data_IF_339099759975
#
_entry.id   IF_339099759975
#
_cell.length_a   1.000
_cell.length_b   1.000
_cell.length_c   1.000
_cell.angle_alpha   90.00
_cell.angle_beta   90.00
_cell.angle_gamma   90.00
#
_symmetry.space_group_name_H-M   'P 1'
#
loop_
_entity.id
_entity.type
_entity.pdbx_description
1 polymer ?
#
# COMPACT_ATOMS: atom_id res chain seq x y z
N UNK A 1 -33.89 61.03 -9.86
CA UNK A 1 -33.32 60.06 -9.16
C UNK A 1 -33.43 58.94 -9.42
N UNK A 2 -32.26 58.73 -10.07
CA UNK A 2 -31.50 57.49 -11.16
C UNK A 2 -30.86 56.46 -10.28
N UNK A 3 -31.13 55.59 -9.82
CA UNK A 3 -29.83 54.77 -8.85
C UNK A 3 -29.46 53.88 -9.55
N UNK A 4 -28.15 54.21 -9.73
CA UNK A 4 -27.20 53.53 -10.51
C UNK A 4 -27.04 51.97 -9.80
N UNK A 5 -27.55 50.48 -10.18
CA UNK A 5 -27.19 49.17 -9.57
C UNK A 5 -25.44 49.05 -10.40
N UNK A 6 -24.45 48.98 -9.93
CA UNK A 6 -23.55 48.54 -10.13
C UNK A 6 -23.48 47.17 -9.88
N UNK A 7 -23.14 46.44 -11.45
CA UNK A 7 -23.05 45.37 -11.31
C UNK A 7 -21.52 44.66 -11.10
N UNK A 8 -21.85 43.88 -9.96
CA UNK A 8 -20.66 43.45 -9.77
C UNK A 8 -20.04 42.07 -10.36
N UNK A 9 -19.15 42.21 -11.49
CA UNK A 9 -18.69 40.78 -12.48
C UNK A 9 -18.43 39.67 -11.38
N UNK A 10 -18.35 38.24 -11.65
CA UNK A 10 -18.17 36.85 -11.55
C UNK A 10 -16.66 37.37 -10.58
N UNK A 11 -16.33 37.04 -9.84
CA UNK A 11 -14.88 36.95 -9.16
C UNK A 11 -14.50 35.16 -9.61
N UNK A 12 -13.56 35.20 -9.98
CA UNK A 12 -13.11 34.13 -11.19
C UNK A 12 -12.06 33.64 -9.81
N UNK A 13 -13.46 32.54 -8.99
CA UNK A 13 -13.03 31.55 -7.91
C UNK A 13 -12.68 30.54 -8.81
N UNK A 14 -11.32 30.08 -9.12
CA UNK A 14 -10.86 29.42 -9.84
C UNK A 14 -10.62 28.21 -8.31
N UNK A 15 -11.96 27.81 -7.82
CA UNK A 15 -11.81 26.29 -7.16
C UNK A 15 -11.17 25.15 -7.51
N UNK A 16 -9.84 25.29 -7.41
CA UNK A 16 -9.23 23.88 -7.31
C UNK A 16 -9.52 22.80 -6.64
N UNK A 17 -10.67 21.53 -7.13
CA UNK A 17 -10.84 20.80 -6.57
C UNK A 17 -9.90 20.11 -6.22
N UNK A 18 -10.14 19.58 -4.76
CA UNK A 18 -9.40 18.41 -4.51
C UNK A 18 -8.94 17.54 -4.82
N UNK A 19 -7.92 16.82 -5.10
CA UNK A 19 -7.27 15.85 -5.32
C UNK A 19 -8.34 14.27 -5.61
N UNK A 20 -9.83 14.47 -4.52
CA UNK A 20 -10.29 13.43 -4.15
C UNK A 20 -11.54 13.70 -5.13
N UNK A 21 -11.51 14.79 -6.14
CA UNK A 21 -12.74 14.81 -7.07
C UNK A 21 -13.65 13.32 -7.54
N UNK A 22 -13.95 12.95 -6.97
CA UNK A 22 -15.50 12.23 -6.66
C UNK A 22 -16.11 12.52 -5.95
N UNK A 23 -17.47 12.69 -6.15
CA UNK A 23 -18.42 13.59 -5.00
C UNK A 23 -18.22 13.26 -3.68
N UNK A 24 -17.78 13.51 -3.12
CA UNK A 24 -18.31 12.64 -1.31
C UNK A 24 -19.18 11.76 -1.23
N UNK A 25 -19.42 11.50 -1.25
CA UNK A 25 -19.96 10.07 -0.98
C UNK A 25 -21.09 9.37 -2.15
N UNK A 26 -20.22 9.00 -3.24
CA UNK A 26 -19.96 8.13 -4.03
C UNK A 26 -20.18 6.83 -3.75
N UNK A 27 -20.62 5.76 -4.07
CA UNK A 27 -20.36 4.43 -3.50
C UNK A 27 -19.35 4.05 -4.30
N UNK A 28 -18.66 4.42 -5.21
CA UNK A 28 -16.95 4.03 -5.73
C UNK A 28 -15.63 4.43 -4.65
N UNK A 29 -16.21 5.70 -4.27
CA UNK A 29 -15.35 6.19 -3.35
C UNK A 29 -15.15 5.27 -2.00
N UNK A 30 -16.41 5.24 -1.57
CA UNK A 30 -16.56 4.45 -0.55
C UNK A 30 -15.85 3.13 -0.72
N UNK A 31 -16.36 2.11 -1.61
CA UNK A 31 -15.66 1.25 -2.23
C UNK A 31 -14.22 1.03 -2.28
N UNK A 32 -13.61 2.74 -2.47
CA UNK A 32 -11.92 2.22 -2.98
C UNK A 32 -11.56 2.82 -1.57
N UNK A 33 -12.65 3.08 -0.36
CA UNK A 33 -11.85 2.97 1.17
C UNK A 33 -11.95 1.45 1.17
N UNK A 34 -12.99 1.00 1.22
CA UNK A 34 -13.21 -0.27 1.72
C UNK A 34 -12.01 -1.43 1.45
N UNK A 35 -11.91 -1.37 0.34
CA UNK A 35 -10.90 -2.45 -0.51
C UNK A 35 -9.46 -2.34 0.53
N UNK A 36 -9.08 -1.21 1.41
CA UNK A 36 -8.00 -0.45 1.97
C UNK A 36 -8.65 -1.51 3.87
N UNK A 37 -9.27 -1.54 3.96
CA UNK A 37 -9.93 -2.38 5.22
C UNK A 37 -9.65 -3.84 4.38
N UNK A 38 -9.69 -4.39 3.80
CA UNK A 38 -9.12 -5.94 3.30
C UNK A 38 -7.85 -6.13 3.65
N UNK A 39 -7.54 -5.20 3.20
CA UNK A 39 -5.84 -5.10 2.69
C UNK A 39 -5.24 -5.05 4.28
N UNK A 40 -5.76 -4.16 4.93
CA UNK A 40 -5.01 -4.20 6.56
C UNK A 40 -5.81 -5.35 7.25
N UNK A 41 -6.78 -5.93 6.72
CA UNK A 41 -7.32 -7.32 8.02
C UNK A 41 -6.29 -8.56 7.05
N UNK A 42 -5.70 -8.45 5.83
CA UNK A 42 -5.08 -9.68 4.89
C UNK A 42 -3.51 -9.51 5.81
N UNK A 43 -3.15 -8.42 5.69
CA UNK A 43 -1.68 -8.17 6.48
C UNK A 43 -2.17 -8.54 7.95
N UNK A 44 -2.91 -8.05 9.07
CA UNK A 44 -2.91 -8.35 10.08
C UNK A 44 -3.01 -10.10 10.02
N UNK A 45 -3.74 -10.61 9.38
CA UNK A 45 -3.79 -12.08 9.63
C UNK A 45 -2.39 -12.76 8.77
N UNK A 46 -1.86 -12.47 8.12
CA UNK A 46 -0.83 -12.86 7.79
C UNK A 46 0.93 -12.75 8.92
N UNK A 47 0.85 -11.96 9.43
CA UNK A 47 1.31 -11.65 10.74
C UNK A 47 1.08 -12.54 11.85
N UNK A 48 -0.51 -12.30 12.10
CA UNK A 48 -0.66 -13.47 13.20
C UNK A 48 -0.27 -15.07 12.99
N UNK A 49 -0.34 -15.10 11.42
CA UNK A 49 0.04 -16.76 11.24
C UNK A 49 1.54 -17.10 11.18
N UNK A 50 2.14 -15.91 10.45
CA UNK A 50 3.62 -16.06 11.00
C UNK A 50 4.22 -16.24 12.56
N UNK A 51 3.66 -15.37 13.08
CA UNK A 51 4.06 -14.91 14.67
C UNK A 51 3.28 -16.54 15.48
N UNK A 52 2.59 -17.62 14.93
CA UNK A 52 2.10 -18.75 15.80
C UNK A 52 2.72 -19.64 14.91
N UNK A 53 3.34 -19.45 13.94
CA UNK A 53 4.21 -20.30 13.46
C UNK A 53 3.56 -21.34 12.47
N UNK A 54 2.41 -20.87 11.65
CA UNK A 54 1.45 -21.46 10.99
C UNK A 54 2.01 -21.49 9.32
N UNK A 55 3.02 -20.79 9.38
CA UNK A 55 3.78 -20.81 7.99
C UNK A 55 4.88 -22.13 7.42
N UNK A 56 4.63 -23.04 8.78
CA UNK A 56 5.66 -24.03 8.47
C UNK A 56 4.50 -25.72 8.25
N UNK A 57 3.16 -24.96 8.06
CA UNK A 57 2.17 -26.20 7.82
C UNK A 57 1.77 -26.65 6.60
N UNK A 58 2.72 -26.71 5.25
CA UNK A 58 2.46 -26.93 3.91
C UNK A 58 1.88 -26.11 3.32
N UNK A 59 1.04 -26.55 2.28
CA UNK A 59 -0.18 -26.19 1.83
C UNK A 59 -0.81 -24.74 2.29
N UNK A 60 -1.51 -25.25 3.39
CA UNK A 60 -2.06 -24.11 4.55
C UNK A 60 -1.30 -23.06 5.19
N UNK A 61 0.16 -23.32 4.95
CA UNK A 61 1.01 -22.38 5.64
C UNK A 61 1.72 -21.12 4.60
N UNK A 62 1.48 -21.98 3.40
CA UNK A 62 1.58 -21.55 1.96
C UNK A 62 0.40 -20.32 1.75
N UNK A 63 -0.66 -20.45 1.65
CA UNK A 63 -1.88 -20.18 1.97
C UNK A 63 -2.12 -18.61 3.02
N UNK A 64 -1.62 -19.07 4.29
CA UNK A 64 -1.88 -17.90 4.87
C UNK A 64 -0.63 -16.82 5.31
N UNK A 65 0.53 -17.69 4.12
CA UNK A 65 1.52 -16.37 4.11
C UNK A 65 1.35 -15.51 3.18
N UNK A 66 0.95 -16.01 2.06
CA UNK A 66 0.06 -15.17 0.57
C UNK A 66 -1.07 -13.86 1.08
N UNK A 67 -1.44 -14.36 2.54
CA UNK A 67 -2.34 -12.93 3.05
C UNK A 67 -1.20 -11.81 2.86
N UNK A 68 -0.32 -11.93 2.78
CA UNK A 68 0.64 -10.36 2.81
C UNK A 68 0.52 -9.63 1.00
N UNK A 69 -0.54 -10.31 0.10
CA UNK A 69 -0.94 -9.69 -0.94
C UNK A 69 -2.26 -8.30 -0.39
N UNK A 70 -2.25 -7.84 0.89
CA UNK A 70 -2.54 -6.76 1.32
C UNK A 70 -2.22 -5.58 1.03
N UNK A 71 -0.28 -5.86 1.02
CA UNK A 71 0.77 -4.78 0.74
C UNK A 71 0.65 -4.15 -0.83
N UNK A 72 0.27 -5.54 -1.80
CA UNK A 72 0.39 -5.23 -3.34
C UNK A 72 -1.12 -4.63 -3.11
N UNK A 73 -2.03 -4.83 -2.65
CA UNK A 73 -3.12 -4.02 -3.24
C UNK A 73 -3.32 -2.59 -2.28
N UNK A 74 -2.43 -2.01 -1.25
CA UNK A 74 -1.89 -0.31 -1.40
C UNK A 74 -1.21 -0.31 -2.25
N UNK A 75 -0.22 -0.95 -2.74
CA UNK A 75 0.84 -0.48 -3.93
C UNK A 75 -0.15 -0.24 -5.17
N UNK A 76 -0.94 -1.01 -5.57
CA UNK A 76 -2.07 -1.22 -6.38
C UNK A 76 -2.65 0.49 -6.76
N UNK A 77 -3.67 0.29 -5.56
CA UNK A 77 -4.24 1.37 -5.22
C UNK A 77 -3.10 3.30 -4.76
N UNK A 78 -2.28 2.79 -4.41
CA UNK A 78 -1.26 3.97 -4.55
C UNK A 78 -1.15 4.41 -5.60
N UNK A 79 -0.80 3.56 -7.25
CA UNK A 79 -0.42 3.29 -8.29
C UNK A 79 -1.54 4.34 -9.01
N UNK A 80 -3.22 3.64 -8.84
CA UNK A 80 -3.97 4.11 -9.35
C UNK A 80 -4.53 5.44 -8.46
N UNK A 81 -4.54 5.80 -7.66
CA UNK A 81 -5.32 7.09 -7.01
C UNK A 81 -4.16 8.26 -7.01
N UNK A 82 -3.03 7.69 -7.22
CA UNK A 82 -1.99 8.91 -7.38
C UNK A 82 -1.43 9.37 -8.61
N UNK A 83 -1.99 8.46 -9.58
CA UNK A 83 -1.14 8.88 -10.64
C UNK A 83 -2.84 9.75 -11.64
N UNK A 84 -3.88 9.33 -11.08
CA UNK A 84 -4.74 10.07 -11.89
C UNK A 84 -5.35 10.69 -12.12
N UNK A 85 -4.77 12.53 -10.98
CA UNK A 85 -4.93 13.81 -11.17
C UNK A 85 -4.24 14.03 -12.81
N UNK A 86 -2.81 13.07 -12.86
CA UNK A 86 -2.05 13.75 -14.19
C UNK A 86 -2.42 13.19 -15.63
N UNK A 87 -2.65 11.61 -15.41
CA UNK A 87 -3.97 11.11 -16.39
C UNK A 87 -4.98 11.84 -16.87
N UNK A 88 -5.92 12.37 -15.81
CA UNK A 88 -6.49 13.15 -16.17
C UNK A 88 -6.50 14.89 -17.13
N UNK A 89 -5.11 15.10 -16.64
CA UNK A 89 -4.73 16.45 -16.91
C UNK A 89 -4.58 16.34 -18.37
N UNK A 90 -3.76 15.29 -18.82
CA UNK A 90 -3.31 14.94 -20.38
C UNK A 90 -4.43 14.53 -21.05
N UNK A 91 -5.61 13.83 -20.76
CA UNK A 91 -6.57 13.29 -21.20
C UNK A 91 -7.73 15.09 -21.26
N UNK A 92 -7.49 15.75 -20.85
CA UNK A 92 -8.82 16.78 -20.86
C UNK A 92 -8.14 18.68 -21.43
N UNK A 93 -6.28 17.99 -21.22
CA UNK A 93 -5.77 19.08 -21.79
C UNK A 93 -5.57 20.45 -20.90
N UNK A 94 -6.44 19.44 -19.35
CA UNK A 94 -6.02 21.27 -18.61
C UNK A 94 -4.71 20.89 -17.98
N UNK A 95 -4.46 21.84 -16.83
CA UNK A 95 -2.59 21.94 -16.11
C UNK A 95 -2.77 20.94 -15.19
N UNK A 96 -1.69 20.70 -15.60
CA UNK A 96 -0.72 19.44 -14.56
C UNK A 96 -0.92 19.71 -13.03
N UNK A 97 -0.67 18.69 -12.19
CA UNK A 97 -0.67 18.73 -10.97
C UNK A 97 0.67 19.45 -10.23
N UNK A 98 0.28 20.51 -9.18
CA UNK A 98 1.41 21.20 -8.78
C UNK A 98 2.23 20.05 -7.69
N UNK A 99 3.51 19.97 -8.22
CA UNK A 99 4.45 18.94 -7.70
C UNK A 99 4.41 19.14 -5.71
N UNK A 100 4.69 20.45 -5.48
CA UNK A 100 4.74 20.76 -4.00
C UNK A 100 3.78 20.71 -3.36
N UNK A 101 2.04 20.97 -3.91
CA UNK A 101 0.82 20.80 -3.76
C UNK A 101 0.69 18.68 -3.63
N UNK A 102 1.04 18.32 -3.99
CA UNK A 102 0.88 16.76 -4.19
C UNK A 102 1.75 16.43 -3.11
N UNK A 103 3.04 16.84 -3.05
CA UNK A 103 3.88 16.16 -2.08
C UNK A 103 4.01 17.02 -0.69
N UNK A 104 3.04 18.04 -0.40
CA UNK A 104 2.66 18.81 0.71
C UNK A 104 1.63 17.85 1.19
N UNK A 105 0.55 16.84 0.45
CA UNK A 105 -0.60 16.25 0.74
C UNK A 105 0.10 15.27 1.40
N UNK A 106 0.95 14.86 0.97
CA UNK A 106 1.32 13.49 1.34
C UNK A 106 1.84 13.07 2.45
N UNK A 107 2.77 14.34 2.73
CA UNK A 107 3.81 14.71 4.05
C UNK A 107 2.69 14.47 4.99
N UNK A 108 1.93 15.50 4.87
CA UNK A 108 0.73 15.56 6.08
C UNK A 108 -0.51 14.28 6.26
N UNK A 109 -0.47 13.90 4.97
CA UNK A 109 -0.92 12.59 5.45
C UNK A 109 -0.93 11.23 6.32
N UNK A 110 0.54 11.24 6.08
CA UNK A 110 1.50 10.12 6.33
C UNK A 110 2.07 10.69 7.56
N UNK A 111 3.34 11.56 7.52
CA UNK A 111 3.96 11.62 8.39
C UNK A 111 3.35 11.88 10.16
N UNK A 112 2.52 12.24 10.66
CA UNK A 112 2.06 12.56 11.55
C UNK A 112 1.58 11.06 12.78
N UNK A 113 0.72 10.01 11.92
CA UNK A 113 0.57 9.24 12.45
C UNK A 113 2.20 8.13 13.11
N UNK A 114 2.94 8.36 11.61
CA UNK A 114 4.15 7.48 11.77
C UNK A 114 5.35 8.09 12.52
N UNK A 115 5.61 9.16 12.37
CA UNK A 115 6.24 9.46 13.73
C UNK A 115 5.88 8.94 15.19
N UNK A 116 4.60 9.55 15.17
CA UNK A 116 3.82 9.26 16.62
C UNK A 116 3.98 7.53 16.56
N UNK A 117 3.88 6.56 15.86
CA UNK A 117 3.92 5.34 16.32
C UNK A 117 5.51 4.79 16.26
N UNK A 118 6.31 5.52 15.05
CA UNK A 118 7.72 5.35 16.03
C UNK A 118 8.49 5.60 16.77
N UNK A 119 7.94 6.82 17.40
CA UNK A 119 8.07 6.98 18.75
C UNK A 119 7.56 6.27 20.01
N UNK A 120 6.73 5.61 19.51
CA UNK A 120 6.12 5.16 20.51
C UNK A 120 6.25 3.32 20.70
N UNK A 121 7.06 2.99 19.63
CA UNK A 121 7.52 1.95 19.51
C UNK A 121 8.49 1.79 19.88
N UNK A 122 9.64 3.09 19.85
CA UNK A 122 11.17 2.87 20.76
C UNK A 122 10.84 3.24 22.24
N UNK A 123 9.78 3.98 22.48
CA UNK A 123 9.67 3.86 23.87
C UNK A 123 9.15 2.83 24.83
N UNK A 124 8.67 2.19 23.63
CA UNK A 124 7.92 0.98 24.87
C UNK A 124 9.22 -0.70 24.46
N UNK A 125 9.51 -0.12 23.62
CA UNK A 125 10.91 -1.64 23.44
C UNK A 125 12.26 -1.02 24.19
N UNK A 126 12.08 0.28 24.76
CA UNK A 126 13.06 0.59 26.02
C UNK A 126 13.13 0.30 27.17
N UNK A 127 11.45 -0.06 27.37
CA UNK A 127 11.29 -0.42 28.27
C UNK A 127 10.89 -2.34 28.82
N UNK A 128 10.51 -2.46 27.62
CA UNK A 128 10.22 -4.16 27.36
C UNK A 128 10.89 -4.83 26.71
N UNK A 129 11.98 -5.93 27.08
CA UNK A 129 12.69 -6.62 25.67
C UNK A 129 12.26 -8.18 25.30
N UNK A 130 11.47 -8.17 24.63
CA UNK A 130 11.08 -9.52 24.55
C UNK A 130 11.65 -10.18 23.47
N UNK A 131 12.81 -9.79 23.09
CA UNK A 131 14.26 -10.90 22.36
C UNK A 131 14.69 -10.05 21.34
N UNK A 132 15.76 -9.85 20.85
CA UNK A 132 17.27 -9.48 20.25
C UNK A 132 16.03 -8.27 19.23
N UNK A 133 16.59 -6.94 19.55
CA UNK A 133 15.80 -6.15 18.61
C UNK A 133 17.32 -4.67 18.76
N UNK A 134 18.01 -5.66 17.09
CA UNK A 134 19.32 -4.83 16.31
C UNK A 134 18.71 -3.66 15.94
N UNK A 135 17.62 -3.30 15.94
CA UNK A 135 17.05 -1.83 15.16
C UNK A 135 17.06 -0.78 16.52
N UNK A 136 16.89 -1.18 17.41
CA UNK A 136 16.83 -0.67 18.72
C UNK A 136 17.76 0.31 19.17
N UNK A 137 18.23 1.25 18.21
CA UNK A 137 19.80 2.38 18.46
C UNK A 137 19.28 3.08 18.60
N UNK A 138 19.91 4.58 18.23
CA UNK A 138 19.58 6.18 17.79
C UNK A 138 19.44 6.11 16.42
N UNK A 139 20.86 5.55 15.57
CA UNK A 139 20.77 5.47 14.14
C UNK A 139 19.75 4.53 13.73
N UNK A 140 19.15 3.46 14.48
CA UNK A 140 17.55 2.93 13.81
C UNK A 140 16.65 3.87 14.07
N UNK A 141 16.39 4.59 15.21
CA UNK A 141 15.60 5.98 15.19
C UNK A 141 15.45 6.97 14.14
N UNK A 142 16.38 6.98 13.80
CA UNK A 142 16.73 8.08 12.73
C UNK A 142 16.46 7.54 11.47
N UNK A 143 17.04 6.73 10.91
CA UNK A 143 16.44 5.83 9.38
C UNK A 143 15.41 5.68 9.63
N UNK A 144 14.29 4.79 10.44
CA UNK A 144 12.91 4.80 10.74
C UNK A 144 12.33 5.80 10.61
N UNK A 145 12.56 7.28 11.16
CA UNK A 145 12.17 8.94 11.14
C UNK A 145 12.12 9.17 9.93
N UNK A 146 13.09 9.01 8.67
CA UNK A 146 13.65 8.98 8.02
C UNK A 146 13.41 8.20 6.55
N UNK A 147 12.42 7.24 7.18
CA UNK A 147 11.88 6.10 6.24
C UNK A 147 13.49 5.45 5.59
N UNK A 148 14.39 5.81 5.85
CA UNK A 148 15.46 5.15 4.65
C UNK A 148 16.14 4.08 5.90
N UNK A 149 15.38 3.17 6.28
CA UNK A 149 16.04 1.93 7.20
C UNK A 149 16.07 0.90 6.49
N UNK A 150 15.68 0.65 5.12
CA UNK A 150 15.91 -0.28 4.11
C UNK A 150 16.91 -0.23 3.16
N UNK A 151 17.20 1.18 2.71
CA UNK A 151 18.66 1.41 2.28
C UNK A 151 20.35 1.43 3.42
N UNK A 152 20.00 -0.47 3.59
CA UNK A 152 21.09 -0.08 4.47
C UNK A 152 21.61 -1.80 4.20
N UNK A 153 22.60 -1.78 4.28
CA UNK A 153 24.15 -2.92 4.12
C UNK A 153 23.74 -4.29 4.44
N UNK A 154 22.38 -4.26 5.86
CA UNK A 154 22.30 -5.48 6.87
C UNK A 154 21.22 -5.20 7.66
N UNK A 155 20.15 -4.80 6.33
CA UNK A 155 18.72 -3.96 7.53
C UNK A 155 18.27 -5.39 8.34
N UNK A 156 18.24 -6.56 7.77
CA UNK A 156 17.31 -7.73 8.77
C UNK A 156 18.29 -7.77 10.16
N UNK A 157 19.51 -7.34 10.19
CA UNK A 157 20.41 -8.07 11.19
C UNK A 157 21.09 -6.85 12.31
N UNK A 158 20.31 -5.62 11.52
CA UNK A 158 21.27 -4.44 12.38
C UNK A 158 20.74 -3.51 12.41
N UNK A 159 19.16 -3.21 12.00
CA UNK A 159 17.99 -2.17 11.58
C UNK A 159 16.88 -2.43 12.05
N UNK A 160 16.21 -3.83 11.80
CA UNK A 160 15.25 -4.56 11.66
C UNK A 160 14.61 -4.36 13.57
N UNK A 161 13.44 -3.07 13.19
CA UNK A 161 13.11 -3.10 14.85
C UNK A 161 11.59 -4.09 14.89
N UNK A 162 11.18 -4.99 16.34
CA UNK A 162 10.56 -5.40 16.34
C UNK A 162 9.02 -5.10 15.81
N UNK A 163 8.50 -4.21 16.79
CA UNK A 163 7.66 -3.32 16.28
C UNK A 163 7.73 -2.47 15.11
N UNK A 164 8.07 -2.84 14.08
CA UNK A 164 7.77 -1.62 13.29
C UNK A 164 8.65 -2.46 11.36
N UNK A 165 8.28 -3.83 11.79
CA UNK A 165 8.89 -5.17 10.81
C UNK A 165 8.40 -4.70 9.47
N UNK A 166 7.48 -4.09 9.36
CA UNK A 166 5.92 -3.81 8.18
C UNK A 166 6.21 -2.91 7.78
N UNK A 167 7.55 -1.64 8.11
CA UNK A 167 6.83 -0.26 7.84
C UNK A 167 8.21 -0.20 6.58
N UNK A 168 9.21 -1.31 6.11
CA UNK A 168 9.82 -1.27 4.94
C UNK A 168 8.56 -0.69 3.86
N UNK A 169 7.42 -1.47 3.51
CA UNK A 169 6.57 -1.29 2.98
C UNK A 169 6.32 0.55 2.89
N UNK A 170 6.33 0.63 3.76
CA UNK A 170 6.03 2.30 3.83
C UNK A 170 7.08 2.70 3.10
N UNK A 171 8.52 2.72 3.74
CA UNK A 171 9.45 3.19 2.82
C UNK A 171 9.55 2.87 1.24
N UNK A 172 9.18 1.81 0.82
CA UNK A 172 9.16 1.54 -0.46
C UNK A 172 7.90 2.72 -1.33
N UNK A 173 6.56 2.66 -0.48
CA UNK A 173 5.56 3.74 -1.03
C UNK A 173 5.83 5.25 -0.79
N UNK A 174 6.56 5.57 0.28
CA UNK A 174 7.54 6.71 0.19
C UNK A 174 8.70 7.41 -0.93
N UNK A 175 9.63 6.18 -1.03
CA UNK A 175 9.82 5.92 -2.36
C UNK A 175 9.11 6.29 -3.84
N UNK A 176 8.40 5.65 -4.07
CA UNK A 176 7.04 6.14 -4.93
C UNK A 176 6.83 7.14 -5.00
N UNK A 177 6.27 7.83 -3.77
CA UNK A 177 5.57 9.21 -3.88
C UNK A 177 6.38 9.99 -4.53
N UNK A 178 7.93 9.94 -4.04
CA UNK A 178 8.94 11.13 -4.68
C UNK A 178 9.48 10.77 -6.01
N UNK A 179 9.26 9.48 -6.33
CA UNK A 179 9.42 9.27 -7.96
C UNK A 179 8.52 9.20 -9.35
N UNK A 180 7.24 9.42 -8.64
CA UNK A 180 6.12 9.55 -9.25
C UNK A 180 5.81 10.92 -10.16
N UNK A 181 6.13 12.10 -9.46
CA UNK A 181 6.10 13.17 -10.68
C UNK A 181 6.96 13.15 -11.60
N UNK A 182 7.97 12.31 -11.13
CA UNK A 182 9.30 12.78 -12.95
C UNK A 182 8.94 11.15 -13.87
N UNK A 183 8.31 10.06 -13.34
CA UNK A 183 7.57 8.47 -13.74
C UNK A 183 7.07 9.67 -15.12
N UNK A 184 5.43 10.46 -14.00
CA UNK A 184 4.36 10.64 -14.73
C UNK A 184 4.64 12.02 -16.07
N UNK A 185 6.25 13.08 -15.73
CA UNK A 185 6.58 13.74 -16.74
C UNK A 185 6.80 13.26 -18.16
N UNK A 186 7.93 11.41 -17.63
CA UNK A 186 8.68 11.24 -18.94
C UNK A 186 7.43 10.15 -19.45
N UNK A 187 6.56 9.98 -18.89
CA UNK A 187 5.14 9.03 -19.77
C UNK A 187 4.64 10.16 -20.09
N UNK A 188 3.80 11.23 -19.34
CA UNK A 188 3.23 11.96 -20.28
C UNK A 188 3.61 13.46 -21.43
N UNK A 189 4.54 13.36 -20.90
CA UNK A 189 5.26 14.66 -21.40
C UNK A 189 6.23 14.44 -22.41
N UNK A 190 7.17 13.79 -22.20
CA UNK A 190 8.28 13.40 -23.02
C UNK A 190 7.45 12.07 -23.72
N UNK A 191 7.47 10.91 -23.43
CA UNK A 191 6.74 10.34 -24.87
C UNK A 191 5.56 10.19 -25.28
N UNK A 192 4.66 10.81 -24.60
CA UNK A 192 3.10 11.20 -25.13
C UNK A 192 3.25 12.44 -25.72
N UNK A 193 4.18 13.54 -25.42
CA UNK A 193 4.27 14.60 -26.06
C UNK A 193 3.18 15.47 -25.55
N UNK A 194 3.20 15.59 -24.69
CA UNK A 194 1.85 16.23 -23.92
C UNK A 194 0.00 15.78 -24.67
N UNK A 195 0.35 14.93 -25.56
CA UNK A 195 -1.23 14.34 -25.98
C UNK A 195 -1.77 13.21 -25.44
N UNK A 196 -2.75 13.34 -25.34
CA UNK A 196 -3.94 11.82 -25.17
C UNK A 196 -3.33 10.72 -26.00
N UNK A 197 -2.57 10.14 -25.84
CA UNK A 197 -2.10 8.90 -26.87
C UNK A 197 -1.94 7.58 -25.79
N UNK A 198 -3.51 7.09 -25.33
CA UNK A 198 -3.19 5.56 -24.49
C UNK A 198 -2.26 4.58 -24.50
N UNK A 199 -2.70 4.11 -25.78
CA UNK A 199 -1.38 2.82 -26.35
C UNK A 199 0.14 3.12 -25.95
N UNK A 200 0.08 4.36 -26.66
CA UNK A 200 2.15 4.86 -26.15
C UNK A 200 1.91 4.79 -24.54
N UNK A 201 1.14 5.28 -23.72
CA UNK A 201 1.12 5.33 -22.39
C UNK A 201 0.62 4.01 -22.16
N UNK A 202 0.28 2.80 -22.10
CA UNK A 202 0.36 1.62 -21.67
C UNK A 202 1.95 0.68 -22.40
N UNK A 203 2.33 1.04 -23.52
CA UNK A 203 3.85 0.54 -24.09
C UNK A 203 4.76 1.06 -22.86
N UNK A 204 4.96 2.79 -22.58
CA UNK A 204 5.48 3.18 -21.47
C UNK A 204 5.22 2.23 -20.19
N UNK A 205 3.93 2.22 -19.61
CA UNK A 205 3.62 1.53 -18.38
C UNK A 205 4.33 0.02 -18.24
N UNK A 206 3.94 -0.53 -19.54
CA UNK A 206 4.82 -2.04 -19.98
C UNK A 206 6.38 -2.19 -19.68
N UNK A 207 6.87 -1.09 -20.18
CA UNK A 207 8.67 -0.67 -20.15
C UNK A 207 8.59 -0.39 -18.32
N UNK A 208 7.82 0.34 -18.12
CA UNK A 208 8.32 0.94 -16.71
C UNK A 208 8.03 -1.05 -15.59
N UNK A 209 6.96 -1.68 -15.65
CA UNK A 209 6.57 -2.52 -15.27
C UNK A 209 7.68 -3.60 -15.28
N UNK A 210 8.22 -3.63 -16.28
CA UNK A 210 9.60 -4.45 -16.93
C UNK A 210 10.81 -3.94 -15.74
N UNK A 211 11.06 -3.00 -15.10
CA UNK A 211 12.40 -2.53 -14.07
C UNK A 211 12.06 -3.58 -13.12
N UNK A 212 10.76 -4.16 -12.23
CA UNK A 212 10.64 -5.12 -11.40
C UNK A 212 11.30 -6.62 -11.73
N UNK A 213 11.05 -7.53 -12.79
CA UNK A 213 11.84 -8.38 -13.25
C UNK A 213 13.29 -8.00 -13.54
N UNK A 214 13.95 -7.03 -14.46
CA UNK A 214 14.86 -6.79 -14.08
C UNK A 214 16.02 -6.11 -12.97
N UNK A 215 15.48 -5.37 -11.77
CA UNK A 215 16.16 -5.60 -10.75
C UNK A 215 16.03 -6.48 -9.89
N UNK A 216 14.92 -8.08 -10.07
CA UNK A 216 15.04 -9.21 -9.51
C UNK A 216 15.99 -9.77 -9.77
N UNK A 217 16.34 -9.85 -11.33
CA UNK A 217 17.50 -10.74 -11.73
C UNK A 217 18.71 -9.66 -11.32
N UNK A 218 18.72 -8.53 -11.20
CA UNK A 218 20.31 -7.82 -10.70
C UNK A 218 20.35 -8.48 -9.57
N UNK A 219 19.51 -8.43 -8.43
CA UNK A 219 19.80 -8.68 -6.97
C UNK A 219 19.92 -9.80 -6.67
N UNK A 220 19.63 -11.21 -7.41
CA UNK A 220 19.53 -12.63 -7.47
C UNK A 220 21.33 -12.59 -8.20
N UNK A 221 21.61 -12.03 -8.88
CA UNK A 221 22.74 -12.06 -9.56
C UNK A 221 24.22 -11.41 -8.85
N UNK A 222 23.73 -10.72 -8.17
CA UNK A 222 24.76 -9.31 -7.31
C UNK A 222 25.49 -9.97 -6.24
N UNK A 223 26.29 -10.35 -5.96
CA UNK A 223 26.66 -10.34 -4.34
C UNK A 223 27.41 -9.00 -3.89
N UNK A 224 26.92 -7.78 -4.68
CA UNK A 224 27.78 -6.67 -4.33
C UNK A 224 26.45 -5.55 -3.83
N UNK A 225 25.35 -5.94 -3.72
CA UNK A 225 24.35 -5.08 -3.80
C UNK A 225 23.57 -5.37 -2.27
N UNK A 226 23.73 -4.57 -1.10
CA UNK A 226 22.89 -4.89 0.21
C UNK A 226 21.90 -5.70 0.14
N UNK A 227 21.92 -6.65 1.47
CA UNK A 227 20.67 -7.42 1.60
C UNK A 227 19.16 -7.07 1.32
N UNK A 228 19.25 -5.29 1.61
CA UNK A 228 17.98 -4.66 1.95
C UNK A 228 17.72 -4.51 0.37
N UNK A 229 18.27 -4.24 -0.46
CA UNK A 229 18.33 -4.11 -1.65
C UNK A 229 16.71 -4.81 -2.50
N UNK A 230 16.65 -6.04 -1.66
CA UNK A 230 15.37 -6.70 -2.36
C UNK A 230 14.03 -5.99 -1.81
N UNK A 231 14.06 -5.06 -1.04
CA UNK A 231 12.98 -4.22 -0.60
C UNK A 231 13.44 -2.99 -0.87
N UNK A 232 13.70 -2.83 -2.24
CA UNK A 232 13.53 -1.76 -2.66
C UNK A 232 12.27 -1.00 -3.53
N UNK A 233 12.21 -0.26 -4.03
CA UNK A 233 10.98 0.97 -4.94
C UNK A 233 11.14 -0.43 -6.17
N UNK A 234 12.22 -0.58 -6.58
CA UNK A 234 12.36 -1.15 -8.47
C UNK A 234 11.78 -2.65 -8.08
N UNK A 235 11.52 -3.14 -7.21
CA UNK A 235 11.46 -4.59 -6.77
C UNK A 235 10.10 -4.90 -7.19
N UNK A 236 9.32 -3.85 -6.50
CA UNK A 236 7.49 -3.67 -6.20
C UNK A 236 6.65 -2.64 -7.78
N UNK A 237 7.73 -2.21 -8.45
CA UNK A 237 7.30 -1.29 -9.36
C UNK A 237 6.29 -1.62 -9.80
N UNK A 238 6.03 -2.99 -10.70
CA UNK A 238 4.52 -3.54 -11.67
C UNK A 238 3.67 -3.46 -10.52
N UNK A 239 3.94 -3.36 -9.19
CA UNK A 239 2.66 -3.27 -8.20
C UNK A 239 1.98 -1.79 -8.48
N UNK A 240 2.67 -0.76 -8.83
CA UNK A 240 2.49 0.75 -8.67
C UNK A 240 1.55 0.72 -9.84
N UNK A 241 2.56 0.06 -10.85
CA UNK A 241 2.22 -0.06 -12.72
C UNK A 241 0.66 -0.28 -12.81
N UNK A 242 0.58 -1.43 -11.88
CA UNK A 242 -0.51 -2.51 -12.04
C UNK A 242 -1.67 -1.43 -11.73
N UNK A 243 -1.86 -0.35 -11.01
CA UNK A 243 -2.51 0.79 -10.45
C UNK A 243 -2.42 1.50 -11.06
N UNK A 244 -1.60 2.24 -12.04
CA UNK A 244 -1.12 3.28 -12.97
C UNK A 244 -2.17 2.72 -14.53
N UNK A 245 -2.23 1.44 -14.22
CA UNK A 245 -2.80 0.84 -15.73
C UNK A 245 -4.31 1.14 -15.57
N UNK A 246 -4.94 0.78 -14.34
CA UNK A 246 -6.28 1.20 -14.21
C UNK A 246 -6.52 2.20 -14.13
N UNK A 247 -5.83 3.32 -13.93
CA UNK A 247 -5.97 4.45 -14.25
C UNK A 247 -6.41 4.85 -15.49
N UNK A 248 -5.62 4.08 -16.40
CA UNK A 248 -5.55 4.73 -18.00
C UNK A 248 -6.77 4.17 -18.39
N UNK A 249 -7.14 3.02 -18.07
CA UNK A 249 -8.30 2.04 -18.00
C UNK A 249 -9.62 2.76 -17.76
N UNK A 250 -9.62 3.38 -16.57
CA UNK A 250 -10.67 4.12 -15.97
C UNK A 250 -11.12 5.49 -16.62
N UNK A 251 -9.86 6.08 -17.48
CA UNK A 251 -9.83 7.38 -18.04
C UNK A 251 -10.55 6.87 -19.49
N UNK A 252 -10.27 5.66 -19.78
CA UNK A 252 -10.64 5.04 -20.86
C UNK A 252 -12.59 4.52 -21.10
N UNK A 253 -12.78 4.92 -19.71
CA UNK A 253 -14.07 4.73 -19.62
C UNK A 253 -14.47 2.67 -19.71
N UNK A 254 -13.36 1.76 -19.54
CA UNK A 254 -13.31 0.37 -19.07
C UNK A 254 -13.73 0.01 -17.84
N UNK A 255 -14.60 -0.91 -17.94
CA UNK A 255 -15.55 -1.14 -17.09
C UNK A 255 -15.08 -2.48 -16.56
N UNK A 256 -14.95 -2.87 -15.23
CA UNK A 256 -14.83 -4.04 -14.65
C UNK A 256 -15.17 -4.53 -13.69
N UNK A 257 -15.99 -5.69 -13.92
CA UNK A 257 -16.91 -6.26 -13.58
C UNK A 257 -16.27 -7.48 -12.08
N UNK A 258 -16.98 -7.22 -10.91
CA UNK A 258 -16.77 -8.20 -9.95
C UNK A 258 -16.44 -9.35 -10.22
N UNK A 259 -17.98 -9.96 -10.72
CA UNK A 259 -18.54 -11.56 -10.93
C UNK A 259 -16.95 -12.07 -11.79
N UNK A 260 -15.99 -11.23 -12.78
CA UNK A 260 -15.01 -11.85 -13.07
C UNK A 260 -13.78 -11.90 -12.23
N UNK A 261 -13.49 -10.31 -11.79
CA UNK A 261 -12.50 -10.12 -11.50
C UNK A 261 -11.91 -10.71 -10.19
N UNK A 262 -13.22 -10.81 -9.07
CA UNK A 262 -13.04 -11.47 -7.99
C UNK A 262 -12.52 -13.40 -8.31
N UNK A 263 -13.63 -13.55 -8.37
CA UNK A 263 -13.27 -15.46 -8.93
C UNK A 263 -11.62 -15.59 -9.48
N UNK A 264 -11.81 -14.99 -10.55
CA UNK A 264 -9.83 -15.02 -11.39
C UNK A 264 -8.71 -14.36 -10.47
N UNK A 265 -9.32 -13.76 -9.17
CA UNK A 265 -8.11 -13.10 -8.38
C UNK A 265 -8.20 -14.57 -7.68
N UNK A 266 -9.20 -15.02 -6.70
CA UNK A 266 -9.51 -15.86 -5.83
C UNK A 266 -8.38 -17.40 -6.81
N UNK A 267 -8.55 -18.17 -7.39
CA UNK A 267 -8.32 -18.85 -8.75
C UNK A 267 -6.54 -18.53 -8.81
N UNK A 268 -5.84 -17.17 -9.36
CA UNK A 268 -4.31 -16.81 -9.28
C UNK A 268 -3.96 -16.95 -7.60
N UNK A 269 -4.91 -16.40 -6.77
CA UNK A 269 -4.53 -16.56 -5.12
C UNK A 269 -4.05 -17.72 -4.86
N UNK A 270 -4.70 -19.02 -4.88
CA UNK A 270 -4.71 -20.73 -4.90
C UNK A 270 -3.45 -20.92 -5.77
N UNK A 271 -3.48 -20.31 -6.63
CA UNK A 271 -1.99 -20.78 -7.43
C UNK A 271 -0.79 -20.36 -6.97
N UNK A 272 -0.90 -18.93 -6.33
CA UNK A 272 0.67 -18.19 -6.12
C UNK A 272 0.41 -19.36 -4.21
N UNK A 273 -0.77 -19.60 -3.70
CA UNK A 273 -0.23 -20.27 -2.78
C UNK A 273 0.36 -21.88 -2.92
N UNK A 274 0.86 -22.44 -4.41
CA UNK A 274 1.55 -23.43 -4.82
C UNK A 274 2.99 -22.66 -4.11
N UNK A 275 3.98 -24.02 -4.30
CA UNK A 275 5.54 -23.52 -4.37
C UNK A 275 6.03 -22.94 -5.35
N UNK A 276 5.47 -22.98 -6.78
CA UNK A 276 5.31 -22.01 -7.97
C UNK A 276 5.94 -20.78 -7.52
N UNK A 277 5.36 -19.82 -6.48
CA UNK A 277 5.75 -18.67 -6.02
C UNK A 277 6.72 -19.00 -4.82
N UNK A 278 7.24 -19.86 -4.60
CA UNK A 278 8.46 -20.10 -3.45
C UNK A 278 7.71 -20.36 -2.07
N UNK A 279 8.76 -20.61 -1.18
CA UNK A 279 8.35 -21.03 0.09
C UNK A 279 8.17 -19.62 0.79
N UNK A 280 7.07 -19.48 1.76
CA UNK A 280 6.94 -18.60 2.69
C UNK A 280 7.82 -17.53 3.09
N UNK A 281 9.03 -17.00 2.66
CA UNK A 281 9.73 -16.33 2.51
C UNK A 281 9.54 -14.65 2.09
N UNK A 282 10.12 -13.27 2.71
CA UNK A 282 10.25 -12.37 1.98
C UNK A 282 10.60 -12.35 1.04
N UNK A 283 11.84 -13.19 0.64
CA UNK A 283 12.62 -13.12 -0.66
C UNK A 283 12.88 -14.98 -1.11
N UNK A 284 12.31 -15.16 -1.75
CA UNK A 284 12.28 -16.50 -2.37
C UNK A 284 13.45 -16.88 -3.14
N UNK A 285 14.06 -18.15 -3.05
CA UNK A 285 15.31 -18.16 -2.83
C UNK A 285 15.33 -18.29 -4.34
N UNK A 286 14.65 -18.76 -5.24
CA UNK A 286 14.91 -18.81 -7.12
C UNK A 286 14.69 -17.71 -7.60
N UNK A 287 14.81 -17.03 -8.70
CA UNK A 287 14.73 -15.71 -9.11
C UNK A 287 13.06 -16.23 -10.25
N UNK A 288 13.13 -17.45 -10.73
CA UNK A 288 11.91 -17.62 -11.10
C UNK A 288 10.58 -18.23 -9.96
N UNK A 289 10.79 -18.22 -8.74
CA UNK A 289 10.02 -17.91 -8.05
C UNK A 289 9.66 -16.46 -7.78
N UNK A 290 10.48 -15.89 -6.85
CA UNK A 290 10.46 -14.34 -6.91
C UNK A 290 9.78 -13.71 -8.19
N UNK A 291 10.12 -13.82 -9.42
CA UNK A 291 9.29 -13.17 -10.54
C UNK A 291 7.67 -14.07 -10.55
N UNK A 292 7.53 -14.99 -9.99
CA UNK A 292 5.85 -15.67 -10.15
C UNK A 292 5.30 -14.94 -9.10
N UNK A 293 5.81 -14.87 -7.89
CA UNK A 293 5.33 -14.34 -6.72
C UNK A 293 4.71 -12.55 -7.21
N UNK A 294 6.14 -11.84 -7.56
CA UNK A 294 5.43 -10.49 -7.90
C UNK A 294 4.81 -10.33 -9.19
N UNK A 295 4.47 -11.48 -10.32
CA UNK A 295 3.64 -10.78 -10.79
C UNK A 295 1.88 -11.62 -10.92
N UNK A 296 2.10 -12.64 -9.94
CA UNK A 296 0.86 -13.19 -9.55
C UNK A 296 0.06 -11.96 -8.79
N UNK A 297 0.79 -11.16 -7.47
CA UNK A 297 0.64 -10.48 -6.80
C UNK A 297 -0.01 -8.93 -7.09
N UNK A 298 0.75 -8.48 -8.49
CA UNK A 298 0.79 -7.76 -9.55
C UNK A 298 -0.94 -7.81 -9.84
N UNK A 299 -1.17 -9.33 -10.51
CA UNK A 299 -2.44 -9.61 -11.04
C UNK A 299 -3.40 -9.85 -10.07
N UNK A 300 -3.47 -10.34 -9.03
CA UNK A 300 -4.17 -10.60 -7.83
C UNK A 300 -4.77 -9.34 -7.30
N UNK A 301 -3.91 -8.02 -6.96
CA UNK A 301 -4.44 -6.57 -6.13
C UNK A 301 -5.12 -6.33 -7.47
N UNK A 302 -4.53 -6.04 -9.08
CA UNK A 302 -5.42 -5.56 -9.88
C UNK A 302 -6.81 -6.06 -9.82
N UNK A 303 -7.10 -7.31 -10.05
CA UNK A 303 -8.40 -7.65 -10.38
C UNK A 303 -9.41 -7.49 -8.90
N UNK A 304 -8.09 -7.56 -7.65
CA UNK A 304 -9.07 -6.73 -6.53
C UNK A 304 -9.95 -5.51 -6.68
N UNK A 305 -8.78 -4.73 -6.78
CA UNK A 305 -9.10 -2.89 -6.75
C UNK A 305 -9.61 -3.09 -8.53
N UNK A 306 -9.72 -3.18 -9.95
CA UNK A 306 -10.27 -3.11 -10.86
C UNK A 306 -11.74 -2.81 -10.79
N UNK A 307 -13.13 -3.89 -10.04
CA UNK A 307 -14.11 -3.24 -9.90
C UNK A 307 -14.21 -2.09 -9.26
N UNK A 308 -14.00 -1.80 -7.80
CA UNK A 308 -14.48 -0.18 -7.38
C UNK A 308 -13.35 0.80 -8.15
N UNK A 309 -12.41 0.89 -9.39
CA UNK A 309 -11.89 1.32 -9.73
C UNK A 309 -12.48 1.61 -11.19
N UNK A 310 -12.95 0.54 -11.60
CA UNK A 310 -13.90 1.11 -13.17
C UNK A 310 -15.46 1.14 -12.68
N UNK A 311 -16.00 1.22 -11.90
CA UNK A 311 -17.02 2.14 -11.28
C UNK A 311 -17.82 0.45 -11.45
N UNK A 312 -17.63 -0.63 -11.13
CA UNK A 312 -18.80 -2.11 -11.28
C UNK A 312 -19.38 -1.12 -10.12
N UNK A 313 -20.89 -1.53 -10.44
CA UNK A 313 -21.78 -1.42 -9.17
C UNK A 313 -22.64 -2.47 -8.69
N UNK A 314 -22.15 -3.82 -8.81
CA UNK A 314 -22.09 -5.58 -8.09
C UNK A 314 -22.24 -5.70 -6.54
N UNK A 315 -22.32 -6.85 -6.53
CA UNK A 315 -22.62 -6.96 -4.69
C UNK A 315 -20.83 -6.82 -4.24
N UNK A 316 -20.40 -7.12 -4.87
CA UNK A 316 -18.78 -6.39 -4.33
C UNK A 316 -18.26 -5.15 -3.84
N UNK A 317 -18.82 -4.55 -4.71
CA UNK A 317 -18.41 -2.83 -4.56
C UNK A 317 -19.92 -2.19 -3.14
N UNK A 318 -20.99 -2.94 -3.26
CA UNK A 318 -21.85 -3.26 -2.57
C UNK A 318 -21.18 -3.34 -1.08
N UNK A 319 -20.35 -4.21 -0.70
CA UNK A 319 -19.84 -5.13 0.15
C UNK A 319 -19.07 -3.89 0.67
N UNK A 320 -17.67 -3.50 -0.11
CA UNK A 320 -16.66 -2.85 0.17
C UNK A 320 -17.27 -1.10 0.66
N UNK A 321 -18.26 -1.02 0.08
CA UNK A 321 -19.20 0.63 0.48
C UNK A 321 -19.90 0.50 1.49
N UNK A 322 -20.08 -0.73 2.46
CA UNK A 322 -20.83 -0.74 3.99
C UNK A 322 -20.12 -0.14 4.95
N UNK A 323 -20.74 0.15 5.56
CA UNK A 323 -20.38 1.49 6.84
C UNK A 323 -19.53 0.56 7.46
N UNK A 324 -19.07 -0.81 8.30
CA UNK A 324 -18.49 -1.34 8.90
C UNK A 324 -17.17 -1.66 7.82
N UNK A 325 -16.71 -1.60 6.64
CA UNK A 325 -15.43 -1.67 5.64
C UNK A 325 -14.99 -0.27 5.31
N UNK A 326 -16.08 0.84 5.24
CA UNK A 326 -15.66 1.83 5.08
C UNK A 326 -15.02 2.75 6.31
N UNK A 327 -15.71 2.47 7.30
CA UNK A 327 -14.93 2.82 8.74
C UNK A 327 -13.41 2.19 9.19
N UNK A 328 -13.43 0.64 8.85
CA UNK A 328 -12.11 -0.17 8.92
C UNK A 328 -10.96 0.73 7.97
N UNK A 329 -11.55 0.90 6.97
CA UNK A 329 -10.78 1.71 5.59
C UNK A 329 -10.15 2.88 6.11
N UNK A 330 -11.35 3.62 6.26
CA UNK A 330 -10.47 5.36 6.95
C UNK A 330 -9.34 5.11 7.78
N UNK A 331 -9.47 4.06 8.75
CA UNK A 331 -8.31 3.69 9.89
C UNK A 331 -7.67 2.79 9.37
N UNK A 332 -7.15 2.30 8.63
CA UNK A 332 -6.70 1.28 8.07
C UNK A 332 -4.85 1.19 7.55
N UNK A 333 -4.25 2.41 7.61
CA UNK A 333 -3.39 3.42 7.49
C UNK A 333 -2.67 3.04 9.12
N UNK A 334 -3.68 3.43 10.45
CA UNK A 334 -2.90 3.45 11.48
C UNK A 334 -3.29 2.03 12.25
N UNK A 335 -4.38 0.89 11.58
CA UNK A 335 -3.94 -0.51 11.85
C UNK A 335 -2.85 -0.73 11.25
N UNK A 336 -2.40 -0.88 9.94
CA UNK A 336 -1.29 -0.80 9.68
C UNK A 336 -0.20 -0.37 10.47
N UNK A 337 -0.23 0.86 10.87
CA UNK A 337 1.29 1.17 11.38
C UNK A 337 1.09 0.65 12.80
N UNK A 338 0.37 -0.16 13.76
CA UNK A 338 0.43 0.05 15.20
C UNK A 338 0.05 -1.95 15.52
N UNK A 339 -0.37 -2.40 14.28
CA UNK A 339 -1.00 -3.67 14.91
C UNK A 339 0.23 -5.01 15.01
N UNK A 340 1.30 -4.97 14.85
CA UNK A 340 2.67 -5.73 15.26
C UNK A 340 2.81 -5.55 17.02
N UNK A 341 2.64 -4.26 16.84
CA UNK A 341 3.39 -4.34 18.17
C UNK A 341 2.01 -4.49 19.55
N UNK A 342 0.91 -4.24 19.03
CA UNK A 342 -0.40 -5.11 19.42
C UNK A 342 -0.39 -6.22 19.67
N UNK A 343 -0.10 -7.16 17.92
CA UNK A 343 -0.33 -8.29 17.99
C UNK A 343 1.10 -8.78 19.24
N UNK A 344 2.02 -8.50 19.44
CA UNK A 344 3.28 -8.71 19.99
C UNK A 344 2.37 -9.39 21.98
N UNK A 345 1.72 -7.49 21.77
CA UNK A 345 1.43 -7.45 22.98
C UNK A 345 0.33 -8.58 23.85
N UNK A 346 -0.03 -8.80 22.91
CA UNK A 346 -1.59 -9.65 23.13
C UNK A 346 -0.97 -11.08 22.94
N UNK A 347 -0.02 -11.43 22.33
CA UNK A 347 0.86 -12.77 22.46
C UNK A 347 1.51 -13.12 23.92
N UNK A 348 2.10 -12.12 24.67
CA UNK A 348 3.27 -12.12 25.49
C UNK A 348 2.26 -12.23 27.06
N UNK A 349 1.73 -10.81 26.62
CA UNK A 349 0.56 -10.13 28.19
C UNK A 349 -0.46 -10.92 28.30
N UNK A 350 -1.46 -11.06 27.36
CA UNK A 350 -3.02 -11.82 27.36
C UNK A 350 -3.03 -13.03 27.27
N UNK A 351 -2.37 -13.62 25.60
CA UNK A 351 -2.26 -15.69 25.49
C UNK A 351 -1.69 -16.12 26.99
N UNK A 352 0.04 -15.07 26.51
CA UNK A 352 0.84 -15.79 27.30
C UNK A 352 1.05 -16.96 26.89
N UNK A 353 1.04 -17.45 24.91
CA UNK A 353 1.97 -18.27 24.85
C UNK A 353 3.35 -17.84 24.16
N UNK A 354 4.01 -18.72 24.65
CA UNK A 354 5.55 -18.43 23.24
C UNK A 354 5.23 -17.74 22.48
N UNK A 355 6.28 -17.30 21.67
CA UNK A 355 6.39 -17.04 19.86
C UNK A 355 6.48 -18.06 19.25
N UNK A 356 5.59 -18.47 17.57
CA UNK A 356 5.54 -19.40 16.77
C UNK A 356 4.71 -20.69 17.64
N UNK A 357 3.82 -20.33 18.18
CA UNK A 357 2.41 -21.29 19.20
C UNK A 357 1.57 -20.66 18.98
N UNK A 358 0.47 -21.42 19.87
CA UNK A 358 -0.84 -21.47 20.00
C UNK A 358 -1.90 -21.23 18.79
N UNK A 359 -2.88 -20.37 19.05
CA UNK A 359 -3.64 -20.30 18.17
C UNK A 359 -3.94 -18.76 17.24
N UNK A 360 -3.57 -19.14 15.77
CA UNK A 360 -3.89 -17.91 15.01
C UNK A 360 -5.17 -17.55 14.97
N UNK A 361 -6.28 -17.73 15.60
CA UNK A 361 -7.21 -17.50 15.11
C UNK A 361 -7.41 -16.41 16.15
N UNK A 362 -7.21 -16.64 17.40
CA UNK A 362 -7.18 -16.21 18.69
C UNK A 362 -6.23 -15.00 18.91
N UNK A 363 -5.41 -15.04 18.56
CA UNK A 363 -4.29 -14.21 17.76
C UNK A 363 -4.94 -12.88 17.44
N UNK A 364 -5.33 -13.49 15.71
CA UNK A 364 -5.85 -12.37 15.09
C UNK A 364 -7.02 -11.87 15.74
N UNK A 365 -8.03 -12.79 16.01
CA UNK A 365 -9.04 -11.70 16.60
C UNK A 365 -8.87 -10.76 17.66
N UNK A 366 -8.13 -11.00 18.96
CA UNK A 366 -7.68 -10.12 19.89
C UNK A 366 -6.85 -9.09 19.41
N UNK A 367 -5.58 -9.53 18.67
CA UNK A 367 -5.03 -8.07 18.03
C UNK A 367 -5.96 -7.15 17.41
N UNK A 368 -6.97 -7.81 16.67
CA UNK A 368 -7.97 -6.69 16.38
C UNK A 368 -9.12 -5.93 16.78
N UNK A 369 -8.99 -6.69 17.98
CA UNK A 369 -9.82 -5.83 19.08
C UNK A 369 -9.38 -4.82 19.99
N UNK A 370 -7.61 -5.01 19.82
CA UNK A 370 -6.74 -4.41 20.53
C UNK A 370 -6.26 -3.30 19.73
N UNK A 371 -6.63 -3.50 18.62
CA UNK A 371 -5.98 -2.42 17.27
C UNK A 371 -6.86 -1.61 16.79
N UNK A 372 -8.46 -1.98 16.64
CA UNK A 372 -9.04 -1.27 16.19
C UNK A 372 -9.71 0.11 16.85
N UNK A 373 -9.48 0.01 18.26
CA UNK A 373 -9.50 0.92 18.86
C UNK A 373 -8.64 2.22 19.05
N UNK A 374 -7.53 1.39 18.91
CA UNK A 374 -6.01 2.10 19.06
C UNK A 374 -5.72 3.08 17.70
N UNK A 375 -6.15 1.88 16.78
CA UNK A 375 -5.94 2.88 15.16
C UNK A 375 -7.26 4.17 15.29
N UNK A 376 -8.16 3.88 15.66
CA UNK A 376 -9.43 5.27 15.67
C UNK A 376 -8.64 6.40 16.47
N UNK A 377 -8.18 6.22 17.59
CA UNK A 377 -7.31 6.52 18.83
C UNK A 377 -6.30 7.63 17.78
N UNK A 378 -4.83 6.91 17.48
CA UNK A 378 -4.30 7.49 16.64
C UNK A 378 -4.58 8.52 15.39
N UNK A 379 -5.86 7.73 14.58
CA UNK A 379 -6.71 8.47 13.71
C UNK A 379 -6.62 9.83 14.20
N UNK A 380 -7.91 9.82 15.07
CA UNK A 380 -7.91 11.21 15.41
C UNK A 380 -7.60 11.90 16.08
N UNK A 381 -6.25 11.80 16.87
CA UNK A 381 -5.23 12.91 17.36
C UNK A 381 -4.15 13.19 15.78
N UNK A 382 -4.09 12.46 14.57
CA UNK A 382 -3.00 12.52 14.17
C UNK A 382 -4.01 13.02 12.93
N UNK A 383 -4.90 13.47 12.48
CA UNK A 383 -5.84 13.91 11.49
C UNK A 383 -5.29 15.26 11.76
N UNK A 384 -4.84 15.82 10.32
CA UNK A 384 -4.65 16.86 10.26
C UNK A 384 -6.07 17.43 9.11
N UNK A 385 -6.98 18.14 10.42
CA UNK A 385 -7.99 18.73 9.63
C UNK A 385 -7.67 19.62 8.73
N UNK A 386 -8.37 19.13 7.43
CA UNK A 386 -8.04 19.97 6.11
C UNK A 386 -8.77 21.67 5.85
#
# INVERSE_FOLDING_TARGET
>A
VTVSRSVKGPSDQGGLESVDAVAPGSTRVAALTGIRAVAAILVVLTHAAYTTGKYGQGYLGLVYSRAEIGVPIFFVLSGFLLFRPWVKAAATGSADPSVRRYAWHRVRRIMPAYVVTVLIAYLLYHFRTAGPNPGHTWMGLFRNLTLSQIYTDNYLFSYLHQGLTQMWSLAVEAAFYVVLPLVAYLLLVVLCRRRWRPGLLFFGLAALAAVSPLWLWIVHDSTNLPDGARLWLPTYMAWFVAGMALTVLAQLKVRGYAVVCVPLAVVCYFIASTPLAGEPTTSPAKLSEALVKTFFYAAIAALLVAPPALGDRGWYNRFLASRPMVFLGEISYEIFLIHLMIMELVMVEVMRDPVYTGSMLNLFVLTMIFTIPAAWVLHRFTRVRS
#
